data_IF_209379166497
#
_entry.id   IF_209379166497
#
_cell.length_a   1.000
_cell.length_b   1.000
_cell.length_c   1.000
_cell.angle_alpha   90.00
_cell.angle_beta   90.00
_cell.angle_gamma   90.00
#
_symmetry.space_group_name_H-M   'P 1'
#
loop_
_entity.id
_entity.type
_entity.pdbx_description
1 polymer ?
#
# COMPACT_ATOMS: atom_id res chain seq x y z
N UNK A 1 -3.16 9.17 10.69
CA UNK A 1 -2.88 7.55 11.31
C UNK A 1 -1.88 7.14 10.90
N UNK A 2 -0.86 5.79 11.29
CA UNK A 2 -0.06 5.08 10.20
C UNK A 2 -0.46 3.92 11.05
N UNK A 3 -0.50 3.22 9.61
CA UNK A 3 -0.43 1.63 9.43
C UNK A 3 0.12 0.89 8.80
N UNK A 4 0.24 -0.27 9.34
CA UNK A 4 1.00 -1.44 8.86
C UNK A 4 0.15 -2.63 7.96
N UNK A 5 0.64 -3.29 6.50
CA UNK A 5 -0.12 -3.68 6.76
C UNK A 5 0.92 -5.20 5.53
N UNK A 6 0.55 -6.55 5.61
CA UNK A 6 1.50 -7.57 5.23
C UNK A 6 1.15 -7.43 3.79
N UNK A 7 1.87 -7.66 2.92
CA UNK A 7 1.79 -7.42 1.39
C UNK A 7 2.20 -8.91 0.59
N UNK A 8 1.57 -9.36 -0.06
CA UNK A 8 1.79 -10.78 -0.71
C UNK A 8 2.05 -11.09 -1.99
N UNK A 9 2.55 -11.32 -2.60
CA UNK A 9 3.06 -11.97 -4.14
C UNK A 9 3.23 -10.35 -4.56
N UNK A 10 4.21 -9.73 -4.41
CA UNK A 10 5.24 -8.63 -4.17
C UNK A 10 6.79 -9.25 -4.46
N UNK A 11 7.35 -8.99 -5.12
CA UNK A 11 8.96 -9.37 -5.33
C UNK A 11 9.51 -8.38 -6.25
N UNK A 12 8.90 -7.55 -7.22
CA UNK A 12 9.44 -6.75 -8.37
C UNK A 12 9.83 -5.46 -8.06
N UNK A 13 11.04 -4.70 -7.62
CA UNK A 13 11.29 -3.44 -7.10
C UNK A 13 10.71 -2.58 -7.84
N UNK A 14 10.46 -2.36 -8.81
CA UNK A 14 10.18 -1.98 -10.53
C UNK A 14 8.57 -1.50 -10.02
N UNK A 15 8.09 -2.51 -10.06
CA UNK A 15 6.68 -2.22 -9.36
C UNK A 15 6.09 -2.11 -7.86
N UNK A 16 6.94 -2.42 -6.88
CA UNK A 16 6.81 -2.04 -6.17
C UNK A 16 6.84 -0.36 -6.05
N UNK A 17 7.83 0.43 -6.63
CA UNK A 17 8.06 2.02 -6.83
C UNK A 17 7.01 2.41 -7.30
N UNK A 18 6.65 1.68 -8.55
CA UNK A 18 4.99 2.15 -9.21
C UNK A 18 3.80 2.43 -8.34
N UNK A 19 3.81 1.32 -7.68
CA UNK A 19 2.47 1.22 -6.49
C UNK A 19 2.71 2.41 -5.80
N UNK A 20 4.17 2.81 -5.09
CA UNK A 20 4.34 3.62 -4.15
C UNK A 20 3.72 5.21 -4.72
N UNK A 21 4.35 5.04 -5.99
CA UNK A 21 4.13 6.52 -6.73
C UNK A 21 2.65 6.54 -7.11
N UNK A 22 2.06 5.55 -6.95
CA UNK A 22 0.40 5.73 -7.61
C UNK A 22 -0.23 5.99 -6.20
N UNK A 23 0.16 5.56 -5.02
CA UNK A 23 -0.46 5.71 -3.88
C UNK A 23 -0.12 6.98 -3.20
N UNK A 24 0.75 7.56 -3.46
CA UNK A 24 1.30 9.14 -3.09
C UNK A 24 0.36 9.66 -3.68
N UNK A 25 -0.45 9.74 -4.37
CA UNK A 25 -1.52 10.55 -5.25
C UNK A 25 -2.83 10.78 -4.85
N UNK A 26 -3.02 8.89 -3.99
CA UNK A 26 -4.23 9.05 -3.58
C UNK A 26 -5.06 10.28 -2.44
N UNK A 27 -6.07 10.86 -2.42
CA UNK A 27 -6.58 11.31 -1.82
C UNK A 27 -6.19 11.24 -0.24
N UNK A 28 -5.96 11.89 0.70
CA UNK A 28 -5.93 11.26 2.31
C UNK A 28 -4.47 10.56 2.70
N UNK A 29 -3.58 10.67 1.61
CA UNK A 29 -2.15 9.56 1.89
C UNK A 29 -1.28 10.94 2.20
N UNK A 30 -0.69 10.36 3.57
CA UNK A 30 0.15 11.89 3.69
C UNK A 30 2.39 11.12 3.03
N UNK A 31 1.84 9.63 3.50
CA UNK A 31 3.00 8.69 3.38
C UNK A 31 3.00 7.90 2.93
N UNK A 32 3.65 7.09 2.54
CA UNK A 32 4.04 5.74 1.92
C UNK A 32 5.28 5.03 1.96
N UNK A 33 5.27 3.51 2.48
CA UNK A 33 6.87 3.01 2.13
C UNK A 33 6.64 1.59 2.52
N UNK A 34 7.58 1.41 1.64
CA UNK A 34 7.51 -0.17 1.67
C UNK A 34 8.98 -1.07 2.47
N UNK A 35 8.53 -2.09 3.02
CA UNK A 35 10.15 -2.90 3.56
C UNK A 35 10.69 -3.07 2.71
N UNK A 36 12.14 -3.42 3.31
CA UNK A 36 13.28 -3.58 2.32
C UNK A 36 12.83 -4.83 1.51
N UNK A 37 12.51 -5.94 2.22
CA UNK A 37 11.71 -7.37 1.46
C UNK A 37 10.65 -7.06 1.31
N UNK A 38 9.64 -6.16 0.74
CA UNK A 38 8.61 -5.98 0.35
C UNK A 38 7.53 -6.70 0.81
N UNK A 39 7.54 -6.92 2.17
CA UNK A 39 6.51 -8.06 2.71
C UNK A 39 5.56 -7.37 3.24
N UNK A 40 5.94 -5.93 3.68
CA UNK A 40 5.46 -5.09 4.28
C UNK A 40 5.25 -3.99 4.24
N UNK A 41 4.46 -3.35 4.39
CA UNK A 41 3.90 -1.77 3.70
C UNK A 41 3.48 -1.04 4.91
N UNK A 42 3.75 0.48 5.47
CA UNK A 42 3.27 1.50 6.11
C UNK A 42 2.77 2.43 5.19
N UNK A 43 1.29 2.85 5.54
CA UNK A 43 0.36 3.91 5.14
C UNK A 43 0.22 5.08 5.94
N UNK A 44 0.82 6.66 6.13
CA UNK A 44 0.01 7.48 7.16
C UNK A 44 -0.99 7.87 5.91
N UNK A 45 -2.33 8.29 6.55
CA UNK A 45 -3.69 8.55 6.38
C UNK A 45 -4.15 9.34 6.92
N UNK A 46 -5.04 9.76 6.68
CA UNK A 46 -6.34 11.11 7.74
C UNK A 46 -6.94 9.84 7.69
N UNK A 47 -7.91 10.04 9.20
CA UNK A 47 -8.41 8.75 9.68
C UNK A 47 -9.55 8.75 8.94
N UNK A 48 -10.43 9.88 8.90
CA UNK A 48 -11.56 9.82 8.24
C UNK A 48 -11.65 9.57 6.79
N UNK A 49 -10.28 9.19 6.18
CA UNK A 49 -10.29 8.30 4.27
C UNK A 49 -9.90 7.03 4.59
N UNK A 50 -9.67 6.46 5.80
CA UNK A 50 -8.81 5.26 6.20
C UNK A 50 -9.45 4.25 4.98
N UNK A 51 -10.47 4.08 4.78
CA UNK A 51 -11.48 2.89 4.06
C UNK A 51 -11.59 3.31 2.50
N UNK A 52 -11.38 4.99 2.13
CA UNK A 52 -11.47 5.03 0.84
C UNK A 52 -10.52 5.03 0.22
N UNK A 53 -9.12 5.40 0.92
CA UNK A 53 -7.42 4.97 0.95
C UNK A 53 -7.14 3.57 0.36
N UNK A 54 -7.84 3.02 1.08
CA UNK A 54 -7.31 1.03 1.23
C UNK A 54 -8.17 0.92 0.28
N UNK A 55 -9.23 1.13 -0.30
CA UNK A 55 -10.08 0.54 -1.55
C UNK A 55 -9.35 0.93 -2.75
N UNK A 56 -8.48 1.89 -3.08
CA UNK A 56 -7.52 2.41 -3.92
C UNK A 56 -6.29 1.66 -3.87
N UNK A 57 -5.59 1.40 -2.55
CA UNK A 57 -4.90 0.90 -2.28
C UNK A 57 -4.42 -0.18 -3.10
N UNK A 58 -5.40 -1.39 -2.64
CA UNK A 58 -5.68 -2.49 -3.02
C UNK A 58 -6.19 -3.09 -4.62
N UNK A 59 -6.85 -1.77 -5.12
CA UNK A 59 -6.89 -1.73 -6.40
C UNK A 59 -5.74 -1.48 -7.73
N UNK A 60 -4.86 -0.41 -7.01
CA UNK A 60 -3.61 -0.01 -7.24
C UNK A 60 -2.72 -1.14 -7.44
N UNK A 61 -2.25 -1.83 -6.08
CA UNK A 61 -1.47 -3.08 -5.72
C UNK A 61 -2.07 -4.30 -7.44
N UNK A 62 -2.83 -4.49 -6.93
CA UNK A 62 -3.69 -5.90 -8.26
C UNK A 62 -3.79 -5.45 -9.43
N UNK A 63 -3.91 -3.75 -9.71
CA UNK A 63 -3.14 -3.61 -11.46
C UNK A 63 -2.25 -3.49 -11.54
N UNK A 64 -1.44 -2.79 -11.06
CA UNK A 64 0.04 -2.96 -10.99
C UNK A 64 1.04 -4.59 -11.24
N UNK A 65 0.52 -5.42 -10.18
CA UNK A 65 1.27 -6.55 -9.67
C UNK A 65 -0.28 -7.57 -9.61
N UNK A 66 -0.10 -8.13 -10.85
CA UNK A 66 -1.54 -9.40 -10.42
C UNK A 66 -1.61 -9.71 -9.72
N UNK A 67 -2.25 -9.96 -8.25
CA UNK A 67 -2.34 -11.38 -7.60
C UNK A 67 -1.63 -10.98 -6.43
N UNK A 68 -1.32 -9.71 -6.22
CA UNK A 68 -0.33 -9.00 -5.11
C UNK A 68 -2.08 -8.41 -4.28
N UNK A 69 -1.75 -8.89 -2.76
CA UNK A 69 -3.00 -9.21 -1.50
C UNK A 69 -1.77 -8.09 -0.56
N UNK A 70 -2.83 -7.42 0.15
CA UNK A 70 -2.60 -6.54 0.87
C UNK A 70 -3.49 -6.93 2.69
N UNK A 71 -2.93 -6.92 3.38
CA UNK A 71 -3.86 -7.15 4.38
C UNK A 71 -3.54 -6.58 5.77
N UNK A 72 -4.37 -6.37 5.91
CA UNK A 72 -3.84 -5.11 7.79
C UNK A 72 -2.91 -6.13 8.83
N UNK A 73 -2.05 -5.66 9.29
CA UNK A 73 -1.15 -6.21 10.31
C UNK A 73 -1.63 -5.76 11.93
N UNK A 74 -2.13 -6.38 12.33
CA UNK A 74 -2.84 -6.62 13.87
C UNK A 74 -1.62 -7.14 14.52
N UNK A 75 -1.13 -5.54 15.29
CA UNK A 75 -0.14 -5.76 16.38
C UNK A 75 -0.44 -6.16 17.68
#
# INVERSE_FOLDING_TARGET
>A
MNRSYHVYALSDRIKAKRIEREIEKVDGVKKIRFSKDLKEMSIEMENSKITAVMERVVNICNRISYGCEVHYKFS
#
